data_IF_714585135387
#
_entry.id   IF_714585135387
#
_cell.length_a   1.000
_cell.length_b   1.000
_cell.length_c   1.000
_cell.angle_alpha   90.00
_cell.angle_beta   90.00
_cell.angle_gamma   90.00
#
_symmetry.space_group_name_H-M   'P 1'
#
loop_
_entity.id
_entity.type
_entity.pdbx_description
1 polymer ?
#
# COMPACT_ATOMS: atom_id res chain seq x y z
N UNK A 1 20.57 -19.79 -14.17
CA UNK A 1 19.33 -18.52 -14.38
C UNK A 1 18.52 -18.54 -13.15
N UNK A 2 18.34 -17.53 -12.55
CA UNK A 2 17.15 -17.28 -11.05
C UNK A 2 16.16 -16.35 -12.00
N UNK A 3 14.72 -16.58 -11.74
CA UNK A 3 13.84 -16.01 -12.00
C UNK A 3 12.99 -15.29 -10.63
N UNK A 4 12.73 -14.29 -10.60
CA UNK A 4 11.49 -13.74 -8.98
C UNK A 4 10.89 -12.39 -9.99
N UNK A 5 9.40 -12.85 -10.21
CA UNK A 5 8.30 -11.89 -10.48
C UNK A 5 7.47 -12.13 -9.54
N UNK A 6 6.51 -11.36 -8.82
CA UNK A 6 5.72 -10.92 -7.65
C UNK A 6 4.27 -10.01 -8.86
N UNK A 7 3.59 -10.61 -9.37
CA UNK A 7 2.31 -9.82 -9.50
C UNK A 7 1.58 -9.08 -8.59
N UNK A 8 0.94 -8.48 -8.38
CA UNK A 8 -0.68 -8.17 -7.28
C UNK A 8 -1.33 -7.15 -7.79
N UNK A 9 -2.37 -7.78 -7.36
CA UNK A 9 -3.44 -6.48 -7.39
C UNK A 9 -4.28 -5.99 -6.35
N UNK A 10 -4.99 -4.92 -6.16
CA UNK A 10 -5.37 -4.50 -4.52
C UNK A 10 -5.33 -3.47 -4.45
N UNK A 11 -5.87 -3.21 -3.24
CA UNK A 11 -6.36 -1.59 -2.83
C UNK A 11 -5.05 -1.46 -1.96
N UNK A 12 -4.70 0.18 -1.77
CA UNK A 12 -3.78 0.42 -0.60
C UNK A 12 -4.71 0.27 0.85
N UNK A 13 -3.77 0.13 1.87
CA UNK A 13 -4.50 0.14 3.20
C UNK A 13 -4.41 1.68 3.82
N UNK A 14 -3.50 2.47 3.55
CA UNK A 14 -2.90 3.39 4.19
C UNK A 14 -2.76 4.44 2.92
N UNK A 15 -2.18 6.13 3.19
CA UNK A 15 -2.09 6.87 2.31
C UNK A 15 -0.69 6.62 2.04
N UNK A 16 0.44 6.65 0.84
CA UNK A 16 1.69 6.22 0.55
C UNK A 16 2.73 7.16 1.48
N UNK A 17 3.57 6.52 2.33
CA UNK A 17 4.73 7.58 2.72
C UNK A 17 5.99 7.47 1.99
N UNK A 18 6.05 8.91 1.32
CA UNK A 18 7.37 8.83 0.36
C UNK A 18 8.56 9.28 1.18
N UNK A 19 9.42 9.00 1.28
CA UNK A 19 10.68 9.53 2.07
C UNK A 19 12.07 9.72 0.99
N UNK A 20 12.74 10.52 1.19
CA UNK A 20 14.16 10.74 0.46
C UNK A 20 15.08 10.04 1.36
N UNK A 21 16.01 9.18 0.78
CA UNK A 21 17.05 8.77 0.91
C UNK A 21 18.33 9.85 1.18
N UNK A 22 19.46 9.41 1.60
CA UNK A 22 20.77 10.59 1.87
C UNK A 22 21.01 10.96 0.55
N UNK A 23 21.06 10.40 -0.23
CA UNK A 23 21.45 10.10 -1.62
C UNK A 23 20.63 11.27 -2.58
N UNK A 24 19.00 11.34 -2.08
CA UNK A 24 17.88 12.30 -3.27
C UNK A 24 17.13 11.26 -3.75
N UNK A 25 17.37 9.96 -3.94
CA UNK A 25 16.39 9.13 -4.55
C UNK A 25 15.41 8.87 -3.12
N UNK A 26 14.11 9.25 -4.60
CA UNK A 26 12.58 8.80 -3.63
C UNK A 26 12.36 7.43 -3.35
N UNK A 27 11.98 6.91 -2.73
CA UNK A 27 11.23 5.79 -2.15
C UNK A 27 9.87 5.75 -1.63
N UNK A 28 8.80 4.67 -1.52
CA UNK A 28 7.46 4.83 -1.22
C UNK A 28 7.67 3.96 -0.77
N UNK A 29 6.82 3.61 0.66
CA UNK A 29 6.21 2.50 1.19
C UNK A 29 4.48 2.54 1.31
N UNK A 30 3.73 1.66 0.55
CA UNK A 30 2.72 1.09 0.97
C UNK A 30 2.96 -0.06 0.84
N UNK A 31 1.09 -0.36 1.84
CA UNK A 31 0.42 -1.44 2.10
C UNK A 31 -0.41 -1.47 1.12
N UNK A 32 -0.78 -2.77 0.36
CA UNK A 32 -1.02 -3.42 0.14
C UNK A 32 -2.60 -4.72 0.25
N UNK A 33 -3.97 -4.26 0.59
CA UNK A 33 -4.67 -5.52 0.69
C UNK A 33 -4.85 -6.39 -0.24
N UNK A 34 -4.63 -7.27 -0.93
CA UNK A 34 -4.93 -8.32 -1.84
C UNK A 34 -6.12 -9.55 -1.20
N UNK A 35 -7.49 -9.44 -1.96
CA UNK A 35 -8.49 -10.34 -1.82
C UNK A 35 -8.55 -11.49 -2.37
N UNK A 36 -8.25 -13.07 -2.22
CA UNK A 36 -9.12 -14.23 -2.35
C UNK A 36 -10.44 -14.84 -1.91
N UNK A 37 -11.22 -14.78 -3.18
CA UNK A 37 -12.22 -15.65 -3.16
C UNK A 37 -12.33 -16.82 -3.45
N UNK A 38 -12.69 -18.12 -2.72
CA UNK A 38 -12.42 -19.18 -3.13
C UNK A 38 -13.57 -20.12 -2.17
N UNK A 39 -14.28 -21.00 -3.28
CA UNK A 39 -15.18 -22.07 -2.60
C UNK A 39 -14.78 -23.30 -2.17
N UNK A 40 -14.83 -23.93 -0.83
CA UNK A 40 -14.56 -24.92 -0.01
C UNK A 40 -15.67 -26.21 -1.04
N UNK A 41 -15.34 -27.23 -0.31
CA UNK A 41 -15.48 -28.60 -0.41
C UNK A 41 -17.15 -28.86 -0.44
N UNK A 42 -18.00 -28.23 0.60
CA UNK A 42 -19.51 -28.08 1.23
C UNK A 42 -20.29 -27.19 0.63
N UNK A 43 -19.20 -26.05 -0.69
CA UNK A 43 -19.90 -24.96 -1.38
C UNK A 43 -19.91 -23.94 -0.50
N UNK A 44 -18.96 -23.58 0.75
CA UNK A 44 -19.18 -22.35 1.27
C UNK A 44 -18.43 -21.61 0.77
N UNK A 45 -18.91 -20.29 0.43
CA UNK A 45 -17.98 -19.31 -0.03
C UNK A 45 -17.42 -18.21 0.92
N UNK A 46 -15.64 -18.46 1.17
CA UNK A 46 -14.49 -18.39 1.87
C UNK A 46 -14.07 -16.89 1.18
N UNK A 47 -13.95 -15.58 1.87
CA UNK A 47 -13.26 -14.51 1.62
C UNK A 47 -11.48 -14.55 2.16
N UNK A 48 -10.42 -14.59 1.90
CA UNK A 48 -9.24 -14.27 2.31
C UNK A 48 -8.63 -13.03 2.07
N UNK A 49 -7.96 -12.45 2.79
CA UNK A 49 -7.40 -10.62 2.85
C UNK A 49 -6.14 -11.33 3.12
N UNK A 50 -5.30 -10.60 2.06
CA UNK A 50 -3.57 -11.21 2.54
C UNK A 50 -2.94 -9.33 2.09
N UNK A 51 -1.80 -9.13 3.23
CA UNK A 51 -1.25 -7.76 3.33
C UNK A 51 0.12 -7.68 2.75
N UNK A 52 0.11 -7.27 2.07
CA UNK A 52 2.01 -6.99 1.25
C UNK A 52 2.23 -5.37 1.48
N UNK A 53 3.71 -5.82 2.00
CA UNK A 53 4.37 -4.05 2.02
C UNK A 53 5.32 -4.25 0.51
N UNK A 54 4.90 -2.76 0.18
CA UNK A 54 5.59 -2.65 -1.61
C UNK A 54 6.52 -1.41 -1.24
N UNK A 55 7.28 -1.37 -2.28
CA UNK A 55 7.94 -0.53 -1.94
C UNK A 55 8.52 -0.13 -3.68
N UNK A 56 8.29 1.30 -3.58
CA UNK A 56 8.56 1.76 -5.30
C UNK A 56 9.54 2.66 -4.99
N UNK A 57 10.48 3.14 -6.41
CA UNK A 57 11.57 3.87 -6.10
C UNK A 57 11.38 4.80 -7.05
N UNK A 58 12.40 5.84 -6.80
CA UNK A 58 11.98 7.18 -7.86
C UNK A 58 10.86 7.57 -8.74
N UNK A 59 11.56 7.82 -9.73
CA UNK A 59 9.64 8.52 -10.60
C UNK A 59 8.44 7.57 -10.11
N UNK A 60 8.70 6.56 -10.00
CA UNK A 60 7.50 5.66 -9.63
C UNK A 60 7.26 5.84 -8.31
N UNK A 61 7.98 6.10 -7.39
CA UNK A 61 7.83 6.56 -5.89
C UNK A 61 6.98 7.48 -5.95
N UNK A 62 7.58 8.75 -6.59
CA UNK A 62 6.83 10.02 -6.52
C UNK A 62 5.15 10.00 -7.17
N UNK A 63 5.04 9.26 -8.58
CA UNK A 63 3.80 9.20 -8.64
C UNK A 63 3.02 8.30 -7.87
N UNK A 64 3.32 7.45 -7.24
CA UNK A 64 2.73 6.79 -5.83
C UNK A 64 2.00 7.61 -5.09
N UNK A 65 3.10 8.35 -4.59
CA UNK A 65 3.09 9.21 -3.83
C UNK A 65 1.91 10.74 -3.92
N UNK A 66 2.03 10.91 -5.48
CA UNK A 66 1.44 11.99 -5.75
C UNK A 66 -0.14 11.83 -6.34
N UNK A 67 -0.42 10.25 -6.55
CA UNK A 67 -1.93 10.15 -7.19
C UNK A 67 -2.51 8.71 -6.49
N UNK A 68 -1.86 8.57 -5.37
CA UNK A 68 -2.46 7.49 -4.56
C UNK A 68 -2.98 7.94 -3.26
N UNK A 69 -3.77 7.16 -2.46
CA UNK A 69 -4.28 7.39 -1.29
C UNK A 69 -4.77 6.28 -0.58
N UNK A 70 -4.77 6.49 0.53
CA UNK A 70 -5.96 5.06 0.96
C UNK A 70 -7.18 4.87 0.22
N UNK A 71 -7.18 3.34 0.06
CA UNK A 71 -8.20 2.59 -0.92
C UNK A 71 -7.57 2.95 -2.24
N UNK A 72 -6.91 3.47 -2.73
CA UNK A 72 -6.75 3.36 -3.97
C UNK A 72 -6.37 1.98 -4.63
N UNK A 73 -6.81 1.73 -5.79
CA UNK A 73 -6.60 0.18 -6.40
C UNK A 73 -5.24 0.44 -7.57
N UNK A 74 -4.51 -0.91 -7.05
CA UNK A 74 -3.15 -0.78 -8.29
C UNK A 74 -2.97 -1.93 -8.67
N UNK A 75 -2.23 -1.84 -9.54
CA UNK A 75 -1.48 -3.20 -10.15
C UNK A 75 0.07 -3.20 -10.01
N UNK A 76 0.75 -3.72 -9.39
CA UNK A 76 2.06 -4.07 -8.84
C UNK A 76 3.06 -4.97 -9.61
N UNK A 77 3.50 -4.88 -10.38
CA UNK A 77 4.99 -5.93 -10.56
C UNK A 77 6.09 -5.49 -10.45
N UNK A 78 6.43 -6.43 -9.98
CA UNK A 78 7.93 -6.53 -9.50
C UNK A 78 8.45 -7.98 -8.72
N UNK A 79 9.45 -8.02 -7.46
CA UNK A 79 9.93 -8.99 -7.36
C UNK A 79 9.81 -9.30 -5.81
N UNK A 80 10.26 -10.23 -5.14
CA UNK A 80 10.04 -10.58 -3.56
C UNK A 80 11.23 -10.39 -3.17
N UNK A 81 11.33 -9.73 -1.97
CA UNK A 81 12.71 -9.28 -1.35
C UNK A 81 12.63 -9.84 -0.22
N UNK A 82 13.64 -10.50 0.69
CA UNK A 82 13.30 -10.66 1.92
C UNK A 82 14.83 -10.15 2.57
N UNK A 83 14.28 -9.31 3.74
CA UNK A 83 15.18 -8.10 4.73
C UNK A 83 15.52 -8.97 5.85
N UNK A 84 16.76 -9.13 6.41
CA UNK A 84 17.32 -9.82 7.36
C UNK A 84 17.95 -8.61 8.45
N UNK A 85 17.35 -8.63 9.12
CA UNK A 85 17.97 -7.50 10.47
C UNK A 85 18.11 -7.92 11.41
N UNK A 86 19.02 -7.46 12.65
CA UNK A 86 18.94 -7.47 13.95
C UNK A 86 18.12 -6.65 15.17
N UNK A 87 17.24 -7.27 15.79
CA UNK A 87 16.73 -5.73 16.82
C UNK A 87 16.60 -6.28 18.06
N UNK A 88 17.52 -5.86 18.59
CA UNK A 88 17.09 -6.41 20.19
C UNK A 88 18.53 -7.59 20.62
N UNK A 89 18.77 -8.07 19.81
CA UNK A 89 19.77 -9.28 19.68
C UNK A 89 18.98 -10.78 19.25
N UNK A 90 18.14 -10.16 18.25
CA UNK A 90 17.01 -11.03 17.83
C UNK A 90 17.15 -11.03 16.70
N UNK A 91 17.51 -12.24 15.80
CA UNK A 91 17.32 -11.93 14.31
C UNK A 91 15.84 -11.93 13.70
N UNK A 92 15.36 -11.09 12.85
CA UNK A 92 14.26 -10.87 12.00
C UNK A 92 14.63 -10.63 10.62
N UNK A 93 13.47 -11.40 10.09
CA UNK A 93 13.07 -10.80 8.29
C UNK A 93 11.38 -10.42 8.55
N UNK A 94 11.73 -9.65 7.06
CA UNK A 94 10.55 -9.54 6.63
C UNK A 94 10.76 -9.53 4.79
N UNK A 95 9.76 -10.21 4.17
CA UNK A 95 9.13 -10.39 2.67
C UNK A 95 8.34 -8.86 2.36
N UNK A 96 8.91 -8.32 1.22
CA UNK A 96 8.60 -7.19 0.59
C UNK A 96 8.81 -7.34 -0.76
N UNK A 97 7.72 -6.59 -1.38
CA UNK A 97 7.48 -6.45 -2.90
C UNK A 97 8.33 -5.61 -3.25
N UNK A 98 9.63 -5.38 -4.34
CA UNK A 98 10.19 -4.36 -4.41
C UNK A 98 9.77 -3.80 -6.41
N UNK A 99 8.77 -2.89 -6.19
CA UNK A 99 7.78 -2.61 -7.53
C UNK A 99 8.76 -2.38 -8.93
N UNK A 100 8.58 -2.65 -9.60
CA UNK A 100 9.57 -2.47 -10.84
C UNK A 100 7.99 -1.48 -11.90
N UNK A 101 7.14 -1.59 -11.61
CA UNK A 101 6.21 -1.08 -12.52
C UNK A 101 4.46 -0.88 -11.43
N UNK A 102 3.81 0.27 -11.27
CA UNK A 102 2.85 0.52 -10.79
C UNK A 102 1.94 0.47 -11.77
N UNK A 103 0.35 0.44 -11.70
CA UNK A 103 -0.41 1.11 -12.52
C UNK A 103 -1.59 1.16 -11.47
N UNK A 104 -1.88 2.33 -11.91
CA UNK A 104 -3.45 3.04 -11.14
C UNK A 104 -4.78 2.53 -12.17
N UNK A 105 -5.37 1.31 -11.65
CA UNK A 105 -6.90 1.23 -11.86
C UNK A 105 -8.02 2.14 -11.29
N UNK A 106 -7.32 3.45 -10.64
CA UNK A 106 -8.87 3.98 -10.61
C UNK A 106 -8.92 5.15 -11.47
N UNK A 107 -10.00 6.03 -11.57
CA UNK A 107 -9.94 7.27 -12.24
C UNK A 107 -9.70 8.33 -11.10
N UNK A 108 -8.78 9.45 -11.97
CA UNK A 108 -8.11 10.42 -11.09
C UNK A 108 -8.91 11.04 -9.82
N UNK A 109 -9.30 10.53 -8.34
CA UNK A 109 -9.68 11.68 -7.41
C UNK A 109 -8.94 12.43 -7.75
N UNK A 110 -9.43 13.52 -7.55
CA UNK A 110 -8.73 15.04 -7.49
C UNK A 110 -8.10 14.82 -5.91
N UNK A 111 -6.69 15.41 -5.30
CA UNK A 111 -6.91 15.03 -4.07
C UNK A 111 -6.89 16.18 -3.61
N UNK A 112 -7.71 17.34 -3.59
CA UNK A 112 -7.89 18.46 -3.13
C UNK A 112 -9.54 17.82 -2.26
N UNK A 113 -9.96 17.00 -3.03
CA UNK A 113 -11.56 16.15 -2.73
C UNK A 113 -11.44 14.90 -1.47
N UNK A 114 -10.23 14.78 -1.57
CA UNK A 114 -9.99 13.48 -0.33
C UNK A 114 -9.17 14.70 1.04
N UNK A 115 -8.72 15.54 0.99
CA UNK A 115 -8.44 16.00 2.08
C UNK A 115 -9.79 17.55 2.00
N UNK A 116 -10.13 17.66 1.56
CA UNK A 116 -11.55 18.08 2.34
C UNK A 116 -12.63 17.22 2.94
N UNK A 117 -12.52 16.09 2.46
CA UNK A 117 -13.28 14.55 2.51
C UNK A 117 -12.91 14.39 3.92
N UNK A 118 -11.39 14.33 4.63
CA UNK A 118 -10.79 14.11 5.55
C UNK A 118 -10.99 15.55 6.71
N UNK A 119 -10.63 16.69 6.19
CA UNK A 119 -10.98 17.88 7.13
C UNK A 119 -13.03 17.75 7.57
N UNK A 120 -13.72 17.32 6.64
CA UNK A 120 -14.99 17.17 6.74
C UNK A 120 -15.24 16.10 8.16
N UNK A 121 -14.99 15.12 7.71
CA UNK A 121 -14.98 14.15 8.89
C UNK A 121 -14.27 14.26 10.03
N UNK A 122 -13.04 15.33 10.16
CA UNK A 122 -12.80 15.57 11.33
C UNK A 122 -13.15 16.36 12.25
N UNK A 123 -13.91 17.29 11.63
CA UNK A 123 -15.05 18.50 12.29
C UNK A 123 -16.05 17.72 13.27
N UNK A 124 -16.79 16.97 12.04
CA UNK A 124 -17.76 16.38 12.65
C UNK A 124 -17.72 15.61 13.72
N UNK A 125 -16.25 14.56 13.83
CA UNK A 125 -16.61 14.19 15.07
C UNK A 125 -15.63 14.93 16.02
N UNK A 126 -15.29 15.86 16.14
CA UNK A 126 -14.98 16.96 16.84
C UNK A 126 -16.48 17.28 17.66
N UNK A 127 -16.86 18.37 16.42
CA UNK A 127 -18.45 18.65 17.09
C UNK A 127 -19.66 17.69 18.04
N UNK A 128 -18.81 16.29 17.59
CA UNK A 128 -19.85 14.78 18.34
C UNK A 128 -19.10 14.97 19.97
N UNK A 129 -18.23 15.21 20.42
CA UNK A 129 -16.90 15.02 21.41
C UNK A 129 -17.08 16.33 22.59
N UNK A 130 -18.01 16.80 22.64
CA UNK A 130 -18.38 18.20 23.14
C UNK A 130 -19.57 17.90 23.98
N UNK A 131 -19.72 17.19 25.38
CA UNK A 131 -20.22 17.08 26.52
C UNK A 131 -21.05 18.04 26.69
N UNK A 132 -22.48 18.41 26.94
CA UNK A 132 -22.80 20.30 26.92
C UNK A 132 -22.19 20.51 28.24
#
# INVERSE_FOLDING_TARGET
MNYNLAVLGGNLTRDPELRYTSNGQAVVDMSLAVNRHYSLFDGEKKSEVSFFNIVAWGKQAEACANYLAKGSSVLVEGRLQQDTWEKDGQKRSAVKVIANRVEFLGGKKDKDEYYEDKERTVKDEEDESIPF
#
